data_IF_271263701816
#
_entry.id   IF_271263701816
#
_cell.length_a   1.000
_cell.length_b   1.000
_cell.length_c   1.000
_cell.angle_alpha   90.00
_cell.angle_beta   90.00
_cell.angle_gamma   90.00
#
_symmetry.space_group_name_H-M   'P 1'
#
loop_
_entity.id
_entity.type
_entity.pdbx_description
1 polymer ?
#
# COMPACT_ATOMS: atom_id res chain seq x y z
N UNK A 1 -22.70 -2.36 14.84
CA UNK A 1 -24.11 -2.35 14.43
C UNK A 1 -23.62 -3.27 12.99
N UNK A 2 -23.25 -2.50 12.17
CA UNK A 2 -22.96 -3.29 10.89
C UNK A 2 -22.58 -4.57 10.56
N UNK A 3 -21.45 -5.36 11.53
CA UNK A 3 -20.99 -6.73 10.96
C UNK A 3 -21.51 -7.34 11.81
N UNK A 4 -22.28 -6.85 12.61
CA UNK A 4 -23.50 -8.11 13.53
C UNK A 4 -24.37 -8.44 12.24
N UNK A 5 -24.81 -7.09 11.71
CA UNK A 5 -26.16 -7.75 10.86
C UNK A 5 -25.72 -8.17 9.73
N UNK A 6 -24.10 -7.93 9.10
CA UNK A 6 -23.82 -8.76 7.99
C UNK A 6 -23.52 -9.79 8.30
N UNK A 7 -22.82 -10.51 9.60
CA UNK A 7 -23.05 -12.05 10.17
C UNK A 7 -24.46 -12.38 10.55
N UNK A 8 -25.25 -11.81 11.01
CA UNK A 8 -26.39 -12.68 10.81
C UNK A 8 -27.34 -12.84 9.65
N UNK A 9 -26.81 -11.75 8.11
CA UNK A 9 -27.61 -12.38 7.47
C UNK A 9 -26.67 -13.15 6.10
N UNK A 10 -25.50 -13.30 6.81
CA UNK A 10 -24.34 -14.83 5.97
C UNK A 10 -25.18 -15.87 6.89
N UNK A 11 -25.29 -15.91 7.99
CA UNK A 11 -25.81 -16.69 8.95
C UNK A 11 -27.53 -17.40 8.50
N UNK A 12 -28.36 -16.55 8.58
CA UNK A 12 -30.13 -16.88 8.41
C UNK A 12 -30.39 -16.07 7.16
N UNK A 13 -29.46 -15.65 6.56
CA UNK A 13 -30.29 -14.87 5.06
C UNK A 13 -31.29 -14.47 4.93
N UNK A 14 -31.98 -13.64 3.88
CA UNK A 14 -33.02 -12.47 3.97
C UNK A 14 -33.85 -13.33 2.38
N UNK A 15 -34.83 -12.73 2.75
CA UNK A 15 -35.86 -13.26 2.29
C UNK A 15 -37.00 -12.09 1.38
N UNK A 16 -36.70 -11.81 -0.24
CA UNK A 16 -36.55 -10.50 -0.77
C UNK A 16 -38.11 -11.31 -1.43
N UNK A 17 -38.90 -10.16 -1.45
CA UNK A 17 -40.69 -10.53 -2.33
C UNK A 17 -40.35 -9.14 -3.16
N UNK A 18 -40.57 -10.09 -4.94
CA UNK A 18 -41.07 -9.60 -5.85
C UNK A 18 -42.06 -8.71 -6.36
N UNK A 19 -41.85 -7.63 -7.04
CA UNK A 19 -43.97 -7.38 -7.47
C UNK A 19 -45.02 -8.33 -8.46
N UNK A 20 -43.84 -9.33 -8.84
CA UNK A 20 -44.48 -10.37 -9.72
C UNK A 20 -44.55 -12.07 -8.35
N UNK A 21 -44.98 -11.70 -7.04
CA UNK A 21 -45.24 -12.15 -6.05
C UNK A 21 -43.69 -13.78 -5.82
N UNK A 22 -42.78 -13.36 -6.63
CA UNK A 22 -41.72 -14.57 -6.31
C UNK A 22 -41.03 -14.35 -5.14
N UNK A 23 -40.50 -15.23 -4.70
CA UNK A 23 -39.45 -15.05 -3.32
C UNK A 23 -38.20 -15.38 -3.41
N UNK A 24 -37.31 -14.88 -3.17
CA UNK A 24 -35.63 -15.08 -3.64
C UNK A 24 -35.56 -14.43 -2.03
N UNK A 25 -34.85 -16.35 -1.69
CA UNK A 25 -33.99 -16.68 -0.73
C UNK A 25 -32.47 -16.08 -0.46
N UNK A 26 -32.05 -15.60 -0.26
CA UNK A 26 -30.29 -14.69 -0.23
C UNK A 26 -29.55 -14.79 1.07
N UNK A 27 -28.28 -15.09 0.86
CA UNK A 27 -27.28 -14.73 2.13
C UNK A 27 -26.37 -14.07 1.30
N UNK A 28 -26.00 -12.81 2.21
CA UNK A 28 -25.15 -11.39 2.54
C UNK A 28 -23.66 -12.22 2.67
N UNK A 29 -22.57 -12.33 2.35
CA UNK A 29 -21.08 -12.75 2.45
C UNK A 29 -20.12 -11.31 2.29
N UNK A 30 -19.33 -10.95 3.47
CA UNK A 30 -18.50 -10.44 3.40
C UNK A 30 -17.44 -11.14 2.75
N UNK A 31 -16.89 -10.73 1.58
CA UNK A 31 -15.21 -11.44 0.67
C UNK A 31 -14.29 -10.63 0.25
N UNK A 32 -14.32 -9.37 0.69
CA UNK A 32 -13.23 -8.41 0.65
C UNK A 32 -13.90 -6.89 1.65
N UNK A 33 -12.40 -6.55 2.69
CA UNK A 33 -12.66 -5.03 2.53
C UNK A 33 -11.68 -4.38 2.82
N UNK A 34 -12.14 -3.70 1.50
CA UNK A 34 -11.15 -2.41 0.89
C UNK A 34 -11.08 -0.95 1.40
N UNK A 35 -9.84 -0.57 1.46
CA UNK A 35 -9.51 0.46 2.45
C UNK A 35 -8.19 1.29 1.89
N UNK A 36 -8.27 2.43 2.29
CA UNK A 36 -6.74 3.15 2.80
C UNK A 36 -5.93 2.48 3.10
N UNK A 37 -4.60 2.99 3.07
CA UNK A 37 -3.51 2.14 4.48
C UNK A 37 -4.09 2.17 5.29
N UNK A 38 -4.85 3.21 6.64
CA UNK A 38 -4.88 3.51 7.68
C UNK A 38 -6.13 2.75 7.91
N UNK A 39 -7.10 2.90 7.47
CA UNK A 39 -8.58 2.16 7.27
C UNK A 39 -8.14 0.31 7.68
N UNK A 40 -7.34 -0.02 6.34
CA UNK A 40 -6.89 -1.29 6.02
C UNK A 40 -6.23 -1.96 7.50
N UNK A 41 -5.04 -1.10 7.71
CA UNK A 41 -4.55 -1.49 9.10
C UNK A 41 -5.07 -1.10 10.43
N UNK A 42 -6.31 -0.72 10.21
CA UNK A 42 -7.01 -0.61 11.52
C UNK A 42 -8.07 -1.42 11.75
N UNK A 43 -8.67 -2.37 10.31
CA UNK A 43 -9.59 -3.27 10.21
C UNK A 43 -8.50 -4.67 10.11
N UNK A 44 -8.04 -4.84 9.99
CA UNK A 44 -6.50 -5.78 9.66
C UNK A 44 -5.81 -6.52 11.53
N UNK A 45 -5.80 -5.07 12.17
CA UNK A 45 -5.28 -5.16 13.23
C UNK A 45 -3.83 -5.27 13.29
N UNK A 46 -3.23 -5.62 11.93
CA UNK A 46 -1.64 -5.13 11.82
C UNK A 46 -1.02 -3.85 12.22
N UNK A 47 -0.01 -4.22 13.10
CA UNK A 47 1.08 -2.90 13.16
C UNK A 47 1.80 -2.61 12.15
N UNK A 48 1.47 -1.35 12.01
CA UNK A 48 1.18 -0.42 10.53
C UNK A 48 3.37 0.05 10.80
N UNK A 49 3.46 1.11 9.52
CA UNK A 49 4.75 1.29 9.00
C UNK A 49 5.60 1.06 10.03
N UNK A 50 5.93 1.40 11.37
CA UNK A 50 6.62 1.43 12.37
C UNK A 50 7.02 0.57 13.11
N UNK A 51 6.11 -0.57 13.05
CA UNK A 51 6.54 -1.90 13.40
C UNK A 51 8.01 -2.71 12.66
N UNK A 52 8.45 -3.24 13.39
CA UNK A 52 9.63 -4.35 12.61
C UNK A 52 8.56 -5.07 11.91
N UNK A 53 7.78 -5.75 12.28
CA UNK A 53 6.49 -6.61 11.67
C UNK A 53 5.31 -6.15 10.90
N UNK A 54 5.75 -4.92 10.16
CA UNK A 54 4.75 -4.03 9.85
C UNK A 54 4.05 -4.11 8.23
N UNK A 55 4.34 -5.41 7.65
CA UNK A 55 3.51 -5.84 6.58
C UNK A 55 2.40 -6.89 7.35
N UNK A 56 1.16 -6.55 6.25
CA UNK A 56 0.29 -7.18 6.79
C UNK A 56 0.17 -8.83 6.12
N UNK A 57 1.39 -8.83 5.05
CA UNK A 57 1.00 -9.73 3.56
C UNK A 57 1.90 -11.18 4.40
N UNK A 58 3.05 -10.99 5.12
CA UNK A 58 4.37 -11.72 5.55
C UNK A 58 5.18 -11.01 6.54
N UNK A 59 5.83 -12.07 6.61
CA UNK A 59 6.90 -11.72 8.14
C UNK A 59 8.24 -10.78 7.67
N UNK A 60 8.24 -10.47 6.84
CA UNK A 60 9.61 -9.40 6.40
C UNK A 60 9.92 -8.50 7.77
N UNK A 61 10.44 -8.90 8.45
CA UNK A 61 11.56 -7.83 9.39
C UNK A 61 11.84 -6.74 8.73
N UNK A 62 11.36 -5.71 9.14
CA UNK A 62 11.87 -4.33 8.84
C UNK A 62 13.63 -3.77 9.22
N UNK A 63 13.91 -3.25 8.52
CA UNK A 63 15.63 -3.04 9.02
C UNK A 63 15.37 -1.49 9.10
N UNK A 64 16.52 -1.05 9.27
CA UNK A 64 16.53 0.55 9.64
C UNK A 64 17.75 0.58 8.60
N UNK A 65 18.00 2.27 7.49
CA UNK A 65 18.58 2.00 6.93
C UNK A 65 20.13 2.87 7.50
N UNK A 66 21.36 1.97 7.12
CA UNK A 66 22.71 2.63 7.72
C UNK A 66 22.55 4.13 7.81
N UNK A 67 22.86 4.28 9.03
CA UNK A 67 23.16 6.36 9.37
C UNK A 67 21.96 7.34 9.50
N UNK A 68 20.47 6.10 9.33
CA UNK A 68 19.39 6.79 9.56
C UNK A 68 18.49 5.84 10.78
N UNK A 69 18.39 6.37 11.89
CA UNK A 69 17.29 5.35 12.97
C UNK A 69 15.86 5.81 12.54
N UNK A 70 15.62 6.40 11.46
CA UNK A 70 14.15 7.35 10.94
C UNK A 70 13.56 6.44 10.39
N UNK A 71 12.76 5.39 10.16
CA UNK A 71 12.38 4.60 8.83
C UNK A 71 12.54 3.09 8.87
N UNK A 72 11.71 2.33 8.43
CA UNK A 72 12.02 1.18 8.06
C UNK A 72 11.66 0.44 6.73
N UNK A 73 12.52 -0.32 6.30
CA UNK A 73 12.13 -0.90 4.79
C UNK A 73 12.42 -2.14 5.23
N UNK A 74 11.56 -3.22 4.35
CA UNK A 74 11.54 -4.39 4.42
C UNK A 74 12.17 -5.22 3.29
N UNK A 75 13.42 -5.83 3.68
CA UNK A 75 14.68 -6.50 2.09
C UNK A 75 14.22 -7.74 2.06
N UNK A 76 13.19 -7.93 3.21
CA UNK A 76 13.28 -10.02 2.88
C UNK A 76 12.04 -9.95 1.99
N UNK A 77 12.15 -10.36 0.77
CA UNK A 77 11.18 -10.93 -0.40
C UNK A 77 10.95 -12.21 -0.26
N UNK A 78 10.91 -13.24 0.32
CA UNK A 78 11.29 -14.43 0.51
C UNK A 78 10.34 -14.60 1.54
N UNK A 79 10.46 -13.60 2.80
CA UNK A 79 9.41 -14.19 4.05
C UNK A 79 8.34 -14.59 3.65
N UNK A 80 7.82 -15.54 4.83
CA UNK A 80 6.74 -16.08 4.68
C UNK A 80 5.65 -15.45 4.87
N UNK A 81 4.21 -15.86 4.37
CA UNK A 81 3.40 -15.17 4.00
C UNK A 81 2.31 -15.72 5.87
N UNK A 82 1.88 -14.74 6.34
CA UNK A 82 0.93 -14.67 7.04
C UNK A 82 -0.70 -15.96 6.81
N UNK A 83 -0.48 -16.29 8.04
CA UNK A 83 -1.87 -17.26 7.13
C UNK A 83 -3.38 -16.63 8.01
N UNK A 84 -4.15 -17.43 7.98
CA UNK A 84 -5.70 -17.21 8.77
C UNK A 84 -5.52 -17.01 9.85
N UNK A 85 -4.89 -18.30 10.52
CA UNK A 85 -4.85 -18.32 11.87
C UNK A 85 -3.67 -17.53 12.78
N UNK A 86 -2.86 -16.93 12.11
CA UNK A 86 -2.13 -15.54 12.60
C UNK A 86 -2.96 -14.41 13.00
N UNK A 87 -3.69 -14.39 11.78
CA UNK A 87 -4.78 -13.32 12.80
C UNK A 87 -5.50 -13.95 13.78
N UNK A 88 -6.03 -14.57 13.98
CA UNK A 88 -7.09 -15.30 15.01
C UNK A 88 -6.16 -15.09 16.09
N UNK A 89 -4.89 -15.55 16.36
CA UNK A 89 -3.74 -15.68 17.58
C UNK A 89 -3.54 -14.31 17.61
N UNK A 90 -3.29 -13.62 16.55
CA UNK A 90 -2.84 -11.96 17.27
C UNK A 90 -1.88 -11.60 17.89
N UNK A 91 -0.41 -12.45 17.62
CA UNK A 91 0.44 -12.35 18.43
C UNK A 91 1.31 -10.94 17.91
N UNK A 92 1.61 -10.52 19.38
CA UNK A 92 1.56 -8.83 19.62
C UNK A 92 3.17 -8.67 18.68
N UNK A 93 4.07 -9.51 19.55
CA UNK A 93 5.82 -9.89 19.08
C UNK A 93 5.49 -9.48 17.54
N UNK A 94 4.35 -10.43 16.83
CA UNK A 94 4.83 -10.59 15.10
C UNK A 94 3.84 -9.53 14.73
N UNK A 95 3.63 -8.41 15.08
CA UNK A 95 3.22 -6.76 14.71
C UNK A 95 1.54 -7.01 14.57
N UNK A 96 1.24 -7.92 15.62
CA UNK A 96 -0.45 -7.73 15.74
C UNK A 96 -0.92 -6.66 17.03
N UNK A 97 -1.53 -5.84 16.51
CA UNK A 97 -2.88 -5.14 17.26
C UNK A 97 -4.05 -5.52 18.28
N UNK A 98 -3.97 -6.73 18.03
CA UNK A 98 -5.32 -7.82 18.91
C UNK A 98 -5.80 -7.85 17.59
N UNK A 99 -7.16 -8.84 18.10
CA UNK A 99 -7.61 -10.00 16.89
C UNK A 99 -8.64 -9.26 16.37
N UNK A 100 -8.71 -8.78 14.91
CA UNK A 100 -9.39 -8.16 13.93
C UNK A 100 -11.33 -9.06 13.93
N UNK A 101 -12.32 -7.74 14.25
CA UNK A 101 -13.57 -8.35 13.92
C UNK A 101 -13.91 -9.48 13.02
N UNK A 102 -13.23 -9.04 11.57
CA UNK A 102 -13.17 -9.73 10.67
C UNK A 102 -13.15 -11.50 10.79
N UNK A 103 -12.03 -11.72 11.48
CA UNK A 103 -11.70 -13.70 12.13
C UNK A 103 -13.20 -13.61 12.44
N UNK A 104 -14.32 -13.27 12.57
CA UNK A 104 -15.73 -14.11 13.20
C UNK A 104 -16.33 -14.63 12.01
N UNK A 105 -16.02 -13.92 10.56
CA UNK A 105 -16.69 -13.91 9.67
C UNK A 105 -16.16 -15.92 8.96
N UNK A 106 -16.86 -16.37 8.76
CA UNK A 106 -16.73 -18.06 8.47
C UNK A 106 -16.19 -17.98 6.54
N UNK A 107 -16.39 -16.47 5.76
CA UNK A 107 -15.59 -16.46 4.85
C UNK A 107 -14.05 -15.78 5.06
N UNK A 108 -13.75 -15.54 6.24
CA UNK A 108 -12.23 -14.96 6.41
C UNK A 108 -11.11 -15.68 6.12
N UNK A 109 -10.55 -15.38 4.59
CA UNK A 109 -9.56 -15.54 3.99
C UNK A 109 -8.31 -15.11 4.67
N UNK A 110 -8.01 -14.28 6.00
CA UNK A 110 -6.58 -14.22 6.12
C UNK A 110 -6.18 -12.72 5.61
N UNK A 111 -4.90 -12.68 5.28
CA UNK A 111 -4.47 -11.16 4.64
C UNK A 111 -5.47 -10.88 3.40
N UNK A 112 -5.69 -12.01 2.69
CA UNK A 112 -6.09 -11.82 1.11
C UNK A 112 -7.68 -10.74 1.57
N UNK A 113 -8.41 -11.33 2.52
CA UNK A 113 -9.74 -10.78 2.69
C UNK A 113 -9.33 -8.43 2.87
N UNK A 114 -8.30 -8.44 3.01
CA UNK A 114 -8.16 -7.26 3.13
C UNK A 114 -7.24 -6.56 2.06
N UNK A 115 -8.09 -5.44 0.98
CA UNK A 115 -7.50 -5.25 -0.20
C UNK A 115 -7.33 -3.74 0.25
N UNK A 116 -6.05 -2.99 -0.41
CA UNK A 116 -6.06 -1.45 -0.33
C UNK A 116 -6.56 -0.92 -2.07
N UNK A 117 -6.78 0.30 -1.16
CA UNK A 117 -7.10 1.03 -2.46
C UNK A 117 -6.14 1.56 -3.19
N UNK A 118 -6.25 1.03 -4.39
CA UNK A 118 -5.06 1.39 -5.58
C UNK A 118 -4.78 2.69 -6.21
N UNK A 119 -5.93 3.31 -6.31
CA UNK A 119 -5.75 4.50 -6.71
C UNK A 119 -4.71 5.96 -5.72
N UNK A 120 -5.17 5.46 -4.24
CA UNK A 120 -4.44 5.98 -3.27
C UNK A 120 -3.35 5.96 -3.18
N UNK A 121 -3.40 4.56 -3.17
CA UNK A 121 -1.60 3.98 -3.36
C UNK A 121 -0.93 4.58 -4.40
N UNK A 122 -1.66 4.95 -5.68
CA UNK A 122 -0.80 4.90 -6.77
C UNK A 122 -0.30 6.77 -6.76
N UNK A 123 -1.72 7.34 -6.37
CA UNK A 123 -1.63 8.64 -6.87
C UNK A 123 -1.10 9.57 -5.32
N UNK A 124 -1.35 9.16 -4.08
CA UNK A 124 -0.93 9.37 -3.08
C UNK A 124 0.32 9.13 -2.43
N UNK A 125 0.64 8.04 -1.99
CA UNK A 125 1.64 6.70 -1.63
C UNK A 125 3.04 7.15 -2.76
N UNK A 126 2.43 6.45 -4.06
CA UNK A 126 3.48 6.01 -4.64
C UNK A 126 4.33 7.56 -5.35
N UNK A 127 3.64 8.06 -6.24
CA UNK A 127 3.88 8.86 -6.73
C UNK A 127 4.23 10.06 -5.82
N UNK A 128 3.52 10.67 -4.16
CA UNK A 128 4.27 11.38 -3.78
C UNK A 128 5.91 10.65 -3.42
N UNK A 129 6.20 9.93 -3.08
CA UNK A 129 7.53 8.93 -2.64
C UNK A 129 8.73 9.70 -4.26
N UNK A 130 8.22 8.87 -5.37
CA UNK A 130 8.43 9.83 -6.71
C UNK A 130 8.99 10.71 -6.58
N UNK A 131 7.97 11.69 -6.61
CA UNK A 131 7.93 13.14 -6.61
C UNK A 131 9.62 13.60 -5.71
N UNK A 132 9.06 13.05 -4.30
CA UNK A 132 9.88 13.21 -3.36
C UNK A 132 11.86 12.88 -3.69
N UNK A 133 12.13 11.50 -4.45
CA UNK A 133 12.90 11.27 -5.28
C UNK A 133 13.23 12.20 -6.06
N UNK A 134 12.51 13.13 -6.84
CA UNK A 134 12.71 13.56 -8.20
C UNK A 134 13.10 14.96 -7.21
N UNK A 135 12.66 15.51 -6.34
CA UNK A 135 12.81 16.96 -5.61
C UNK A 135 13.73 16.83 -4.85
N UNK A 136 13.91 15.85 -4.41
CA UNK A 136 15.17 15.93 -3.68
C UNK A 136 16.61 15.89 -4.75
N UNK A 137 16.84 16.65 -5.00
CA UNK A 137 17.74 18.06 -4.64
C UNK A 137 16.87 19.65 -3.99
N UNK A 138 16.23 20.35 -4.15
CA UNK A 138 16.03 21.40 -3.66
C UNK A 138 15.73 22.61 -2.58
N UNK A 139 16.26 22.08 -1.52
CA UNK A 139 16.50 22.52 -0.40
C UNK A 139 18.82 22.60 0.07
N UNK A 140 19.63 21.41 -0.50
CA UNK A 140 20.80 21.90 -0.71
C UNK A 140 21.04 21.96 -2.32
N UNK A 141 22.40 22.41 -2.07
CA UNK A 141 22.82 22.96 -4.00
C UNK A 141 23.54 21.35 -4.36
N UNK A 142 23.19 19.95 -3.54
CA UNK A 142 23.96 18.95 -4.12
C UNK A 142 23.28 18.18 -4.99
N UNK A 143 23.26 18.20 -6.16
CA UNK A 143 22.41 17.38 -6.93
C UNK A 143 22.84 15.61 -7.17
N UNK A 144 23.63 15.34 -5.59
CA UNK A 144 24.63 13.74 -5.59
C UNK A 144 24.15 13.45 -4.91
N UNK A 145 24.20 11.46 -5.70
CA UNK A 145 23.56 10.54 -4.80
C UNK A 145 24.62 10.08 -4.48
N UNK A 146 24.79 9.41 -3.40
CA UNK A 146 26.22 8.22 -2.70
C UNK A 146 25.31 6.76 -2.98
N UNK A 147 26.33 6.06 -3.95
CA UNK A 147 25.97 4.68 -4.15
C UNK A 147 27.36 4.08 -3.45
N UNK A 148 27.17 3.50 -2.22
CA UNK A 148 28.40 2.37 -1.37
C UNK A 148 28.08 1.07 -1.68
N UNK A 149 29.38 0.48 -2.16
CA UNK A 149 29.87 -1.01 -2.91
C UNK A 149 30.12 -1.79 -1.62
N UNK A 150 29.90 -2.86 -1.83
CA UNK A 150 30.08 -4.17 -0.98
C UNK A 150 31.25 -4.20 -0.12
N UNK A 151 32.18 -3.61 -1.03
CA UNK A 151 34.01 -3.42 -0.03
C UNK A 151 33.83 -2.09 0.46
N UNK A 152 32.72 -1.17 0.92
CA UNK A 152 32.88 -0.04 1.64
C UNK A 152 33.19 1.15 0.86
N UNK A 153 34.00 0.89 -0.46
CA UNK A 153 33.69 2.17 -1.11
C UNK A 153 32.88 3.16 -1.60
N UNK A 154 32.54 4.46 -1.62
CA UNK A 154 31.83 4.93 -2.05
C UNK A 154 31.69 6.31 -3.05
N UNK A 155 31.22 6.12 -4.12
CA UNK A 155 30.83 6.72 -5.74
C UNK A 155 30.17 7.82 -5.05
N UNK A 156 30.22 8.93 -5.67
CA UNK A 156 29.43 10.25 -6.00
C UNK A 156 28.97 10.45 -6.81
N UNK A 157 27.70 9.80 -7.01
CA UNK A 157 27.69 10.41 -8.84
C UNK A 157 26.08 11.19 -8.94
N UNK A 158 26.18 12.87 -9.51
CA UNK A 158 25.06 13.46 -10.29
C UNK A 158 23.80 12.64 -10.44
N UNK A 159 22.78 12.67 -9.82
CA UNK A 159 21.27 12.34 -10.43
C UNK A 159 21.02 12.43 -12.12
N UNK A 160 21.41 11.91 -12.98
CA UNK A 160 20.95 11.42 -14.09
C UNK A 160 19.62 11.96 -14.62
N UNK A 161 18.65 11.82 -13.40
CA UNK A 161 17.43 12.46 -13.40
C UNK A 161 17.00 13.50 -13.15
N UNK A 162 18.00 14.14 -12.20
CA UNK A 162 17.89 16.05 -11.74
C UNK A 162 16.89 16.71 -12.45
N UNK A 163 15.37 17.10 -12.10
CA UNK A 163 14.34 18.02 -12.95
C UNK A 163 14.39 19.15 -12.15
N UNK A 164 15.04 19.96 -12.84
CA UNK A 164 15.39 21.93 -11.91
C UNK A 164 13.68 22.24 -11.52
N UNK A 165 13.88 22.83 -10.28
CA UNK A 165 12.55 23.34 -9.92
C UNK A 165 11.50 24.25 -11.21
N UNK A 166 12.53 25.11 -11.46
CA UNK A 166 11.68 25.80 -12.64
C UNK A 166 10.86 25.19 -13.59
N UNK A 167 11.78 23.86 -14.39
CA UNK A 167 11.07 23.00 -14.93
C UNK A 167 9.88 22.47 -14.59
N UNK A 168 9.65 22.09 -13.49
CA UNK A 168 8.45 21.42 -12.78
C UNK A 168 7.53 22.43 -12.39
N UNK A 169 8.07 23.91 -11.78
CA UNK A 169 6.57 24.65 -12.57
C UNK A 169 6.61 25.12 -13.07
N UNK A 170 7.14 24.84 -14.85
CA UNK A 170 6.51 25.42 -15.96
C UNK A 170 5.61 23.88 -16.40
N UNK A 171 5.94 22.89 -15.77
CA UNK A 171 5.24 21.27 -16.28
C UNK A 171 3.43 21.70 -15.23
N UNK A 172 4.34 21.93 -13.86
CA UNK A 172 2.83 22.46 -13.16
C UNK A 172 1.94 23.65 -13.80
N UNK A 173 2.43 24.76 -14.40
CA UNK A 173 1.64 25.90 -15.33
C UNK A 173 0.52 25.16 -16.37
N UNK A 174 1.47 24.52 -17.63
CA UNK A 174 1.31 23.90 -18.29
C UNK A 174 -0.22 23.07 -17.83
N UNK A 175 -0.11 22.36 -16.90
CA UNK A 175 -1.50 21.44 -16.29
C UNK A 175 -2.71 21.99 -16.05
N UNK A 176 -2.35 23.36 -15.80
CA UNK A 176 -3.31 24.39 -15.34
C UNK A 176 -4.53 24.72 -16.74
N UNK A 177 -3.77 24.35 -17.98
CA UNK A 177 -4.62 24.95 -19.13
C UNK A 177 -5.65 23.56 -19.65
N UNK A 178 -7.04 23.36 -19.52
CA UNK A 178 -8.29 22.90 -19.82
C UNK A 178 -8.11 22.22 -20.44
N UNK A 179 -7.39 22.56 -21.59
CA UNK A 179 -7.65 21.73 -23.36
C UNK A 179 -6.55 20.60 -23.04
N UNK A 180 -5.73 20.69 -22.27
CA UNK A 180 -4.86 19.56 -22.48
C UNK A 180 -5.02 18.14 -21.92
N UNK A 181 -5.51 17.23 -22.66
CA UNK A 181 -5.94 15.99 -22.66
C UNK A 181 -4.43 15.40 -22.85
N UNK A 182 -3.64 15.19 -21.94
CA UNK A 182 -2.67 14.33 -21.94
C UNK A 182 -3.45 12.88 -22.18
N UNK A 183 -3.01 11.93 -22.98
CA UNK A 183 -3.53 10.60 -23.06
C UNK A 183 -2.82 9.83 -21.93
N UNK A 184 -3.17 9.52 -21.25
CA UNK A 184 -2.46 8.72 -19.85
C UNK A 184 -1.33 7.37 -20.31
N UNK A 185 -0.47 8.64 -21.43
CA UNK A 185 0.61 8.02 -22.16
C UNK A 185 1.72 7.38 -20.67
N UNK A 186 1.63 6.38 -20.09
CA UNK A 186 3.19 6.07 -19.49
C UNK A 186 4.15 5.77 -20.39
N UNK A 187 4.55 6.31 -21.78
CA UNK A 187 5.21 5.97 -22.24
C UNK A 187 6.16 7.05 -22.63
N UNK A 188 7.62 6.74 -22.44
CA UNK A 188 8.62 6.67 -22.98
C UNK A 188 10.02 6.91 -21.46
N UNK A 189 10.04 7.42 -20.89
CA UNK A 189 10.64 7.42 -19.69
C UNK A 189 11.02 5.74 -19.34
N UNK A 190 10.43 4.51 -19.20
CA UNK A 190 10.75 3.67 -18.92
C UNK A 190 11.05 3.00 -20.02
N UNK A 191 11.41 3.02 -20.75
CA UNK A 191 11.84 2.34 -22.02
C UNK A 191 13.38 2.47 -21.89
N UNK A 192 13.70 3.18 -21.09
CA UNK A 192 15.39 2.90 -20.71
C UNK A 192 16.05 1.99 -20.00
N UNK A 193 14.25 1.27 -18.87
CA UNK A 193 14.47 0.50 -17.80
C UNK A 193 14.86 -1.04 -18.38
N UNK A 194 13.92 -1.29 -19.53
CA UNK A 194 14.59 -2.71 -20.30
C UNK A 194 14.78 -2.68 -21.30
N UNK A 195 16.29 -2.63 -21.76
CA UNK A 195 16.88 -2.73 -22.42
C UNK A 195 17.99 -4.03 -22.15
N UNK A 196 18.02 -5.24 -22.71
CA UNK A 196 18.84 -6.33 -22.01
C UNK A 196 20.27 -6.06 -22.47
#
# INVERSE_FOLDING_TARGET
MFLAELQWLSTHGMVVNTPDNLSIRLRAHCLVAGGDIPAVFDWSRCAYHSSEYGCRICYSKGAHPENKPQGLYFPDTDAAMRTREDYMEANSSLGYNGVSLFTQFSTFSGPQMFSLEELHLLCRGFSSQILQLLTVDLSTSNTKFYHKYEDGAFEVREYPFYIPKHVLKDFASKLKKPDTLFPLLLMEPFKILFKK
#
